data_IF_537393907942
#
_entry.id   IF_537393907942
#
_cell.length_a   1.000
_cell.length_b   1.000
_cell.length_c   1.000
_cell.angle_alpha   90.00
_cell.angle_beta   90.00
_cell.angle_gamma   90.00
#
_symmetry.space_group_name_H-M   'P 1'
#
loop_
_entity.id
_entity.type
_entity.pdbx_description
1 polymer ?
#
# COMPACT_ATOMS: atom_id res chain seq x y z
N UNK A 1 -14.05 11.39 7.35
CA UNK A 1 -14.71 10.62 6.03
C UNK A 1 -15.05 9.58 6.55
N UNK A 2 -14.62 8.53 7.15
CA UNK A 2 -15.29 7.51 8.41
C UNK A 2 -16.70 7.55 8.70
N UNK A 3 -16.87 8.42 9.17
CA UNK A 3 -18.28 8.36 9.86
C UNK A 3 -19.40 8.64 9.37
N UNK A 4 -19.52 9.39 7.61
CA UNK A 4 -20.12 9.22 7.18
C UNK A 4 -20.43 8.10 5.68
N UNK A 5 -18.76 7.72 5.83
CA UNK A 5 -19.09 6.06 4.93
C UNK A 5 -20.04 5.12 5.73
N UNK A 6 -19.75 5.01 6.87
CA UNK A 6 -20.38 3.91 7.75
C UNK A 6 -22.27 5.19 8.14
N UNK A 7 -22.41 6.02 7.47
CA UNK A 7 -23.87 6.36 7.33
C UNK A 7 -24.54 5.38 6.19
N UNK A 8 -23.85 5.22 5.57
CA UNK A 8 -24.55 4.33 4.02
C UNK A 8 -24.69 2.97 4.53
N UNK A 9 -24.51 2.61 5.89
CA UNK A 9 -25.19 1.47 6.52
C UNK A 9 -26.52 1.16 7.26
N UNK A 10 -27.37 2.74 7.62
CA UNK A 10 -28.61 3.00 7.68
C UNK A 10 -29.85 1.60 6.89
N UNK A 11 -30.59 1.17 7.29
CA UNK A 11 -31.28 1.04 6.66
C UNK A 11 -31.87 1.19 5.79
N UNK A 12 -31.32 1.55 4.48
CA UNK A 12 -32.36 2.22 3.12
C UNK A 12 -32.22 0.85 2.24
N UNK A 13 -33.10 1.13 1.22
CA UNK A 13 -33.73 0.16 0.35
C UNK A 13 -32.35 0.68 -0.41
N UNK A 14 -32.46 -0.28 -1.57
CA UNK A 14 -31.28 -0.19 -2.56
C UNK A 14 -30.95 0.82 -3.12
N UNK A 15 -31.96 1.47 -3.85
CA UNK A 15 -31.80 2.68 -4.51
C UNK A 15 -31.29 4.01 -3.97
N UNK A 16 -32.01 4.12 -2.85
CA UNK A 16 -31.23 4.87 -1.62
C UNK A 16 -29.93 4.93 -1.54
N UNK A 17 -29.84 3.34 -0.84
CA UNK A 17 -28.14 3.44 -0.77
C UNK A 17 -27.38 3.73 -1.65
N UNK A 18 -27.56 3.36 -3.30
CA UNK A 18 -26.71 4.17 -4.34
C UNK A 18 -26.71 5.43 -4.40
N UNK A 19 -27.49 6.36 -4.25
CA UNK A 19 -27.89 7.59 -4.18
C UNK A 19 -27.08 8.22 -2.86
N UNK A 20 -26.81 7.28 -1.88
CA UNK A 20 -26.52 7.99 -0.77
C UNK A 20 -24.70 7.76 -0.75
N UNK A 21 -24.24 6.61 -1.76
CA UNK A 21 -23.30 6.33 -2.02
C UNK A 21 -22.42 7.14 -3.07
N UNK A 22 -23.26 7.82 -4.24
CA UNK A 22 -23.07 8.88 -5.06
C UNK A 22 -23.03 10.03 -4.35
N UNK A 23 -24.13 10.73 -3.24
CA UNK A 23 -23.78 12.18 -2.64
C UNK A 23 -22.74 11.86 -1.79
N UNK A 24 -22.12 11.08 -1.51
CA UNK A 24 -20.71 11.32 -0.60
C UNK A 24 -20.01 10.78 -0.77
N UNK A 25 -19.33 10.00 -1.76
CA UNK A 25 -18.10 9.36 -2.59
C UNK A 25 -17.86 10.61 -4.11
N UNK A 26 -19.05 10.64 -4.82
CA UNK A 26 -18.91 11.74 -6.03
C UNK A 26 -17.65 12.65 -6.00
N UNK A 27 -18.67 13.71 -5.22
CA UNK A 27 -18.10 15.12 -4.69
C UNK A 27 -16.33 14.82 -4.88
N UNK A 28 -15.90 13.96 -3.46
CA UNK A 28 -14.60 13.59 -3.61
C UNK A 28 -13.87 13.52 -4.35
N UNK A 29 -13.94 12.37 -5.76
CA UNK A 29 -13.94 11.69 -6.66
C UNK A 29 -13.55 12.91 -7.78
N UNK A 30 -14.72 14.20 -7.97
CA UNK A 30 -14.76 14.68 -9.03
C UNK A 30 -14.08 16.08 -8.67
N UNK A 31 -13.72 16.24 -6.96
CA UNK A 31 -12.79 17.53 -6.67
C UNK A 31 -11.36 16.92 -7.16
N UNK A 32 -11.01 15.89 -6.35
CA UNK A 32 -9.29 15.42 -6.92
C UNK A 32 -9.11 14.96 -8.27
N UNK A 33 -10.34 14.57 -9.11
CA UNK A 33 -9.72 14.70 -10.77
C UNK A 33 -9.90 16.04 -11.24
N UNK A 34 -10.50 16.92 -10.99
CA UNK A 34 -10.54 18.34 -11.41
C UNK A 34 -9.46 19.16 -11.12
N UNK A 35 -8.60 18.69 -9.48
CA UNK A 35 -7.23 18.95 -9.72
C UNK A 35 -6.20 18.21 -10.61
N UNK A 36 -6.26 16.84 -10.40
CA UNK A 36 -4.85 16.40 -11.27
C UNK A 36 -5.30 16.59 -12.42
N UNK A 37 -6.05 16.74 -13.15
CA UNK A 37 -6.25 16.86 -14.79
C UNK A 37 -6.44 18.33 -15.46
N UNK A 38 -5.76 18.92 -14.28
CA UNK A 38 -5.82 20.46 -15.00
C UNK A 38 -4.43 20.63 -15.15
N UNK A 39 -4.50 21.27 -16.75
CA UNK A 39 -3.61 21.12 -18.28
C UNK A 39 -1.98 21.78 -17.35
N UNK A 40 -1.97 22.94 -16.38
CA UNK A 40 -1.20 23.29 -15.27
C UNK A 40 -1.01 22.74 -14.01
N UNK A 41 -1.27 21.24 -13.94
CA UNK A 41 -0.96 20.38 -12.38
C UNK A 41 0.01 20.62 -12.22
N UNK A 42 1.17 20.06 -13.34
CA UNK A 42 3.04 20.18 -13.02
C UNK A 42 3.50 21.26 -12.36
N UNK A 43 2.95 22.51 -12.91
CA UNK A 43 3.26 23.95 -12.23
C UNK A 43 2.49 24.44 -11.07
N UNK A 44 1.02 24.29 -10.90
CA UNK A 44 0.26 24.30 -9.49
C UNK A 44 0.56 23.53 -8.40
N UNK A 45 1.04 22.56 -8.59
CA UNK A 45 0.92 21.16 -7.59
C UNK A 45 1.81 21.44 -6.48
N UNK A 46 2.49 22.34 -6.33
CA UNK A 46 3.27 22.86 -5.29
C UNK A 46 2.60 23.96 -4.67
N UNK A 47 1.55 24.22 -5.36
CA UNK A 47 0.86 25.44 -4.25
C UNK A 47 0.03 25.18 -2.97
N UNK A 48 0.53 25.97 -1.75
CA UNK A 48 -0.17 25.48 -0.77
C UNK A 48 -2.20 25.04 -0.81
N UNK A 49 -2.71 25.67 -1.82
CA UNK A 49 -4.25 25.17 -1.98
C UNK A 49 -4.36 23.50 -2.59
N UNK A 50 -3.48 23.72 -3.71
CA UNK A 50 -3.63 22.45 -4.15
C UNK A 50 -2.88 21.54 -2.86
N UNK A 51 -1.83 21.66 -2.49
CA UNK A 51 -1.17 20.84 -1.38
C UNK A 51 -2.07 19.92 -0.34
N UNK A 52 -2.86 21.27 0.04
CA UNK A 52 -3.71 20.97 1.31
C UNK A 52 -4.80 20.24 0.47
N UNK A 53 -5.81 20.50 -0.73
CA UNK A 53 -6.49 19.74 -1.23
C UNK A 53 -6.61 18.39 -1.51
N UNK A 54 -4.82 17.89 -1.93
CA UNK A 54 -4.25 16.36 -2.01
C UNK A 54 -4.13 15.66 -0.60
N UNK A 55 -4.36 16.44 -0.17
CA UNK A 55 -4.10 15.92 1.61
C UNK A 55 -5.43 15.53 2.48
N UNK A 56 -6.14 16.71 2.15
CA UNK A 56 -7.60 16.46 2.65
C UNK A 56 -8.01 15.00 1.82
N UNK A 57 -7.51 15.03 0.38
CA UNK A 57 -8.50 13.72 -0.25
C UNK A 57 -7.80 12.54 0.28
N UNK A 58 -5.97 12.63 0.41
CA UNK A 58 -5.49 11.21 1.37
C UNK A 58 -6.32 11.02 2.20
N UNK A 59 -6.13 11.98 3.21
CA UNK A 59 -6.98 11.73 4.66
C UNK A 59 -8.21 11.28 4.47
N UNK A 60 -8.99 11.58 3.37
CA UNK A 60 -10.30 10.80 3.29
C UNK A 60 -10.76 9.76 2.65
N UNK A 61 -9.63 9.31 1.98
CA UNK A 61 -9.50 7.97 1.59
C UNK A 61 -8.90 7.11 2.62
N UNK A 62 -7.65 7.65 3.43
CA UNK A 62 -7.49 6.53 4.90
C UNK A 62 -9.16 6.71 5.59
N UNK A 63 -9.58 7.33 5.70
CA UNK A 63 -11.35 7.37 6.34
C UNK A 63 -12.02 6.72 5.54
N UNK A 64 -12.09 6.77 4.42
CA UNK A 64 -12.53 5.52 3.76
C UNK A 64 -12.80 4.04 3.74
N UNK A 65 -11.35 3.61 3.61
CA UNK A 65 -10.93 2.40 4.25
C UNK A 65 -11.16 1.84 5.65
N UNK A 66 -10.99 2.51 6.16
CA UNK A 66 -11.13 2.56 7.60
C UNK A 66 -12.52 2.05 8.16
N UNK A 67 -13.83 2.26 6.96
CA UNK A 67 -14.70 2.21 7.16
C UNK A 67 -15.28 0.92 6.44
N UNK A 68 -14.44 -0.01 6.06
CA UNK A 68 -14.87 -0.94 4.97
C UNK A 68 -15.72 -1.99 5.99
N UNK A 69 -16.51 -3.12 5.84
CA UNK A 69 -17.25 -3.82 6.73
C UNK A 69 -17.37 -5.11 5.23
N UNK A 70 -17.76 -6.19 5.61
CA UNK A 70 -17.96 -7.24 5.09
C UNK A 70 -18.94 -6.93 3.47
N UNK A 71 -20.15 -5.99 3.69
CA UNK A 71 -21.32 -5.76 2.95
C UNK A 71 -20.92 -4.75 2.03
N UNK A 72 -19.72 -4.01 1.99
CA UNK A 72 -19.62 -2.80 1.37
C UNK A 72 -17.89 -2.79 0.50
N UNK A 73 -17.13 -4.06 1.24
CA UNK A 73 -15.62 -3.87 0.50
C UNK A 73 -15.48 -3.81 -0.83
N UNK A 74 -16.73 -4.39 -1.55
CA UNK A 74 -16.67 -4.42 -2.98
C UNK A 74 -16.91 -3.41 -3.57
N UNK A 75 -17.72 -2.16 -3.12
CA UNK A 75 -18.09 -1.18 -3.79
C UNK A 75 -16.90 0.29 -3.06
N UNK A 76 -16.35 -0.30 -2.08
CA UNK A 76 -14.99 0.70 -1.45
C UNK A 76 -14.65 0.31 -2.27
N UNK A 77 -13.52 -0.39 -2.29
CA UNK A 77 -12.44 -1.01 -3.02
C UNK A 77 -12.17 -0.69 -4.14
N UNK A 78 -13.29 -0.78 -4.93
CA UNK A 78 -13.73 -0.14 -6.69
C UNK A 78 -13.29 0.86 -6.64
N UNK A 79 -14.02 1.94 -5.65
CA UNK A 79 -13.59 3.50 -5.44
C UNK A 79 -12.22 3.63 -5.50
N UNK A 80 -11.73 3.04 -4.29
CA UNK A 80 -10.75 3.29 -4.02
C UNK A 80 -9.19 2.90 -4.82
N UNK A 81 -9.54 2.09 -5.53
CA UNK A 81 -8.62 1.73 -6.14
C UNK A 81 -8.14 2.39 -7.68
N UNK A 82 -9.07 2.87 -7.97
CA UNK A 82 -9.26 4.52 -8.82
C UNK A 82 -8.10 5.43 -8.67
N UNK A 83 -8.28 5.51 -6.99
CA UNK A 83 -7.21 6.33 -6.20
C UNK A 83 -6.28 6.08 -6.23
N UNK A 84 -6.15 4.80 -5.79
CA UNK A 84 -4.62 4.41 -5.85
C UNK A 84 -3.63 4.53 -6.84
N UNK A 85 -4.37 3.88 -7.98
CA UNK A 85 -3.73 3.80 -9.52
C UNK A 85 -3.22 5.44 -9.57
N UNK A 86 -4.03 6.10 -9.35
CA UNK A 86 -3.58 8.15 -9.69
C UNK A 86 -2.83 8.76 -8.24
N UNK A 87 -2.79 7.41 -7.43
CA UNK A 87 -1.78 7.78 -6.27
C UNK A 87 0.30 7.80 -6.67
N UNK A 88 -0.29 6.53 -7.28
CA UNK A 88 1.23 6.07 -7.90
C UNK A 88 2.06 7.31 -8.81
N UNK A 89 1.09 7.85 -9.40
CA UNK A 89 1.86 9.47 -10.45
C UNK A 89 1.98 10.58 -9.30
N UNK A 90 1.39 11.01 -8.94
CA UNK A 90 1.11 11.50 -7.50
C UNK A 90 2.32 11.39 -6.91
N UNK A 91 3.25 10.17 -6.76
CA UNK A 91 4.51 9.92 -5.90
C UNK A 91 5.24 10.34 -7.02
N UNK A 92 5.47 10.38 -7.86
CA UNK A 92 6.05 11.22 -8.57
C UNK A 92 6.26 12.77 -8.66
N UNK A 93 5.09 13.25 -8.69
CA UNK A 93 4.72 14.86 -8.54
C UNK A 93 5.29 14.98 -7.08
N UNK A 94 5.04 14.36 -5.92
CA UNK A 94 5.39 14.88 -5.06
C UNK A 94 6.58 14.35 -3.89
N UNK A 95 7.43 13.75 -5.00
CA UNK A 95 8.71 12.99 -4.43
C UNK A 95 10.01 13.93 -3.60
N UNK A 96 9.46 15.54 -3.64
CA UNK A 96 10.23 16.06 -2.37
C UNK A 96 9.08 16.86 -1.74
N UNK A 97 8.27 16.14 -1.15
CA UNK A 97 6.94 16.43 -0.20
C UNK A 97 6.78 15.47 0.68
N UNK A 98 7.79 14.99 1.49
CA UNK A 98 7.66 13.95 2.50
C UNK A 98 6.39 13.68 3.19
N UNK A 99 5.85 14.40 3.60
CA UNK A 99 4.49 14.50 4.30
C UNK A 99 3.44 14.01 3.52
N UNK A 100 3.35 14.45 1.88
CA UNK A 100 2.27 13.92 1.04
C UNK A 100 2.88 12.22 0.55
N UNK A 101 4.20 12.36 0.20
CA UNK A 101 4.65 11.16 0.10
C UNK A 101 4.16 9.63 1.21
N UNK A 102 4.24 10.26 2.49
CA UNK A 102 4.47 9.23 3.52
C UNK A 102 2.70 9.32 3.60
N UNK A 103 1.57 9.78 3.53
CA UNK A 103 0.61 9.89 3.66
C UNK A 103 -0.23 9.28 2.19
N UNK A 104 0.29 9.51 0.99
CA UNK A 104 0.35 8.19 -0.23
C UNK A 104 0.71 6.87 0.48
N UNK A 105 1.64 6.86 0.90
CA UNK A 105 1.81 5.24 0.95
C UNK A 105 1.35 4.59 2.26
N UNK A 106 0.67 5.40 3.75
CA UNK A 106 -0.68 5.36 4.31
C UNK A 106 -1.82 4.85 3.67
N UNK A 107 -2.68 5.50 3.16
CA UNK A 107 -3.63 5.05 2.01
C UNK A 107 -3.48 3.76 1.44
N UNK A 108 -2.03 3.29 1.01
CA UNK A 108 -1.98 1.86 0.69
C UNK A 108 -2.22 1.01 1.83
N UNK A 109 -1.78 1.00 2.65
CA UNK A 109 -1.73 0.68 4.20
C UNK A 109 -2.72 0.57 4.67
N UNK A 110 -3.72 1.07 4.70
CA UNK A 110 -4.92 1.16 5.34
C UNK A 110 -5.93 0.43 4.59
N UNK A 111 -5.82 0.60 3.31
CA UNK A 111 -6.30 -0.36 2.12
C UNK A 111 -6.30 -2.01 2.39
N UNK A 112 -4.93 -1.98 2.47
CA UNK A 112 -4.66 -3.64 2.33
C UNK A 112 -4.59 -4.35 3.48
N UNK A 113 -4.56 -2.85 4.92
CA UNK A 113 -5.17 -3.68 6.21
C UNK A 113 -6.31 -3.96 6.40
N UNK A 114 -7.48 -2.94 5.98
CA UNK A 114 -9.19 -2.87 5.83
C UNK A 114 -9.42 -3.81 4.92
N UNK A 115 -8.94 -4.23 3.83
CA UNK A 115 -10.02 -4.80 2.69
C UNK A 115 -9.19 -6.24 1.96
N UNK A 116 -7.69 -6.46 2.02
CA UNK A 116 -7.12 -7.51 1.58
C UNK A 116 -7.70 -8.76 1.90
N UNK A 117 -8.50 -9.09 2.78
CA UNK A 117 -9.03 -10.61 3.73
C UNK A 117 -10.21 -10.55 2.93
N UNK A 118 -10.76 -9.47 2.67
CA UNK A 118 -12.43 -9.73 2.03
C UNK A 118 -12.17 -10.05 0.16
N UNK A 119 -11.17 -9.83 -0.16
CA UNK A 119 -10.94 -9.44 -1.64
C UNK A 119 -10.80 -11.03 -2.21
N UNK A 120 -11.33 -11.08 -3.62
CA UNK A 120 -11.40 -12.39 -4.57
C UNK A 120 -10.12 -12.35 -5.06
N UNK A 121 -9.47 -13.33 -5.45
CA UNK A 121 -8.35 -13.39 -6.06
C UNK A 121 -7.93 -11.83 -7.07
N UNK A 122 -8.94 -12.08 -8.04
CA UNK A 122 -8.73 -10.81 -9.31
C UNK A 122 -8.78 -9.74 -8.33
N UNK A 123 -9.30 -9.28 -7.70
CA UNK A 123 -9.10 -7.89 -6.99
C UNK A 123 -7.62 -7.68 -6.13
N UNK A 124 -7.06 -8.80 -5.46
CA UNK A 124 -6.33 -9.01 -4.55
C UNK A 124 -4.82 -8.81 -5.42
N UNK A 125 -5.04 -9.36 -6.18
CA UNK A 125 -4.11 -9.36 -7.78
C UNK A 125 -3.84 -7.36 -7.86
N UNK A 126 -4.89 -6.93 -8.51
CA UNK A 126 -4.69 -5.92 -8.79
C UNK A 126 -4.19 -4.30 -7.51
N UNK A 127 -4.28 -5.05 -6.48
CA UNK A 127 -3.67 -4.41 -5.41
C UNK A 127 -2.23 -4.86 -4.81
N UNK A 128 -1.86 -5.87 -5.31
CA UNK A 128 -0.52 -6.65 -5.60
C UNK A 128 0.67 -6.18 -6.50
N UNK A 129 -0.19 -5.69 -7.35
CA UNK A 129 0.39 -4.54 -8.83
C UNK A 129 0.63 -3.21 -8.56
N UNK A 130 -0.78 -2.59 -7.90
CA UNK A 130 -0.40 -1.02 -7.58
C UNK A 130 0.66 -1.05 -6.64
N UNK A 131 0.69 -1.95 -4.81
CA UNK A 131 1.20 -2.05 -4.23
C UNK A 131 3.14 -2.13 -4.98
N UNK A 132 3.08 -2.88 -5.60
CA UNK A 132 4.72 -3.53 -6.04
C UNK A 132 4.88 -1.89 -7.26
N UNK A 133 3.86 -1.39 -7.71
CA UNK A 133 4.04 -0.18 -8.76
C UNK A 133 4.92 1.22 -7.99
N UNK A 134 3.75 1.42 -6.73
CA UNK A 134 4.20 2.67 -5.78
C UNK A 134 5.90 1.94 -5.17
N UNK A 135 5.76 0.76 -4.46
CA UNK A 135 7.58 0.50 -4.07
C UNK A 135 8.17 0.71 -4.96
N UNK A 136 8.56 0.45 -6.43
CA UNK A 136 9.21 0.59 -7.65
C UNK A 136 8.95 2.47 -7.92
N UNK A 137 7.90 2.86 -7.97
CA UNK A 137 8.57 4.39 -7.80
C UNK A 137 9.17 5.38 -6.68
N UNK A 138 8.54 4.74 -5.44
CA UNK A 138 8.98 4.88 -4.11
C UNK A 138 10.74 4.86 -4.45
N UNK A 139 11.02 3.48 -4.60
CA UNK A 139 13.00 2.86 -4.37
C UNK A 139 13.23 4.03 -5.63
N UNK A 140 12.77 4.33 -6.81
CA UNK A 140 13.36 4.38 -7.84
C UNK A 140 13.65 6.51 -7.66
N UNK A 141 12.56 6.87 -6.48
CA UNK A 141 12.35 8.37 -6.50
C UNK A 141 13.67 8.70 -4.86
N UNK A 142 13.93 7.58 -4.22
CA UNK A 142 14.56 8.19 -3.01
C UNK A 142 15.99 7.06 -3.37
N UNK A 143 16.69 5.94 -4.04
CA UNK A 143 17.98 5.64 -4.56
C UNK A 143 18.47 6.58 -4.61
N UNK A 144 20.39 6.83 -4.53
CA UNK A 144 21.19 7.43 -4.65
C UNK A 144 20.85 9.49 -3.88
N UNK A 145 19.70 9.52 -3.18
CA UNK A 145 19.36 10.94 -2.91
C UNK A 145 19.99 11.19 -2.09
N UNK A 146 20.85 11.76 -2.08
CA UNK A 146 21.58 12.72 -0.36
C UNK A 146 20.65 13.65 0.10
N UNK A 147 20.01 13.43 1.07
CA UNK A 147 18.87 14.72 1.82
C UNK A 147 20.58 15.49 2.59
N UNK A 148 19.84 16.66 2.20
CA UNK A 148 20.98 17.34 3.64
C UNK A 148 20.00 17.90 4.62
N UNK A 149 18.60 17.83 4.51
CA UNK A 149 17.99 18.25 5.39
C UNK A 149 17.73 17.47 6.68
N UNK A 150 17.69 18.27 8.13
CA UNK A 150 18.28 17.89 9.06
C UNK A 150 17.15 16.97 9.55
N UNK A 151 15.73 16.53 9.42
CA UNK A 151 14.69 15.75 9.68
C UNK A 151 14.85 14.70 8.40
N UNK A 152 15.52 14.50 7.12
CA UNK A 152 15.42 13.88 5.95
C UNK A 152 15.31 12.26 6.20
N UNK A 153 16.29 11.69 7.59
CA UNK A 153 16.44 10.53 8.31
C UNK A 153 15.00 10.20 8.94
N UNK A 154 14.50 11.03 9.57
CA UNK A 154 13.49 10.84 10.44
C UNK A 154 12.15 10.34 9.63
N UNK A 155 12.21 11.35 8.06
CA UNK A 155 10.86 10.88 7.60
C UNK A 155 10.82 9.50 6.83
N UNK A 156 12.67 9.43 6.54
CA UNK A 156 12.72 8.38 5.37
C UNK A 156 12.57 6.90 6.30
N UNK A 157 12.59 7.27 7.70
CA UNK A 157 12.54 6.10 8.88
C UNK A 157 10.73 5.99 8.99
N UNK A 158 10.08 6.60 9.02
CA UNK A 158 8.97 6.53 8.86
C UNK A 158 7.84 5.64 7.65
N UNK A 159 8.35 6.85 6.26
CA UNK A 159 8.66 5.54 5.27
C UNK A 159 8.02 4.41 5.54
N UNK A 160 9.51 3.93 5.64
CA UNK A 160 9.87 2.62 5.60
C UNK A 160 9.29 1.77 6.56
N UNK A 161 8.79 2.16 7.14
CA UNK A 161 8.01 1.30 8.35
C UNK A 161 6.50 1.19 8.13
N UNK A 162 6.09 2.60 6.97
CA UNK A 162 4.51 2.01 6.47
C UNK A 162 4.56 1.20 5.76
N UNK A 163 5.85 1.04 4.79
CA UNK A 163 6.30 0.29 3.64
C UNK A 163 6.49 -1.53 4.30
N UNK A 164 7.52 -1.59 5.67
CA UNK A 164 7.06 -2.98 6.30
C UNK A 164 5.95 -3.40 6.50
N UNK A 165 4.89 -2.22 7.19
CA UNK A 165 3.73 -2.50 7.75
C UNK A 165 2.77 -3.24 6.13
N UNK A 166 2.98 -2.31 5.15
CA UNK A 166 2.24 -2.47 3.94
C UNK A 166 2.48 -3.91 3.51
N UNK A 167 3.70 -4.44 3.35
CA UNK A 167 4.08 -5.20 3.28
C UNK A 167 3.55 -6.60 4.24
N UNK A 168 3.46 -6.23 5.06
CA UNK A 168 2.80 -7.56 6.37
C UNK A 168 1.51 -7.81 6.44
N UNK A 169 0.60 -6.48 5.88
CA UNK A 169 -0.65 -6.98 5.74
C UNK A 169 -0.66 -7.26 4.58
N UNK A 170 -0.08 -6.98 3.23
CA UNK A 170 0.15 -7.87 1.90
C UNK A 170 -0.34 -9.52 1.72
N UNK A 171 0.51 -10.02 3.07
CA UNK A 171 0.67 -11.66 3.59
C UNK A 171 -0.25 -12.31 4.32
N UNK A 172 -1.07 -10.98 5.00
CA UNK A 172 -2.64 -11.09 5.96
C UNK A 172 -3.44 -12.15 5.58
N UNK A 173 -3.70 -11.93 3.98
CA UNK A 173 -4.61 -12.92 3.09
C UNK A 173 -4.17 -14.14 3.32
N UNK A 174 -2.88 -14.77 3.14
CA UNK A 174 -2.33 -16.21 3.11
C UNK A 174 -2.59 -16.57 4.46
N UNK A 175 -3.35 -16.21 5.48
CA UNK A 175 -3.72 -16.94 6.57
C UNK A 175 -4.88 -16.53 7.05
N UNK A 176 -5.39 -15.24 6.34
CA UNK A 176 -6.69 -15.05 7.00
C UNK A 176 -7.59 -14.76 5.25
N UNK A 177 -8.19 -15.50 4.75
CA UNK A 177 -8.92 -15.54 3.65
C UNK A 177 -10.62 -15.40 4.05
N UNK A 178 -11.15 -14.44 4.03
CA UNK A 178 -12.58 -14.30 3.83
C UNK A 178 -13.64 -14.14 2.47
N UNK A 179 -12.69 -13.85 1.56
CA UNK A 179 -13.17 -14.07 0.06
C UNK A 179 -13.87 -15.15 -0.17
N UNK A 180 -14.17 -16.62 0.65
CA UNK A 180 -15.28 -17.61 0.52
C UNK A 180 -16.32 -17.12 1.24
N UNK A 181 -16.45 -16.40 2.17
CA UNK A 181 -17.74 -16.21 2.58
C UNK A 181 -18.72 -15.40 2.32
N UNK A 182 -19.13 -15.00 1.35
CA UNK A 182 -19.94 -14.02 0.47
C UNK A 182 -20.49 -14.46 -0.69
N UNK A 183 -22.05 -14.96 -1.05
CA UNK A 183 -22.40 -14.80 -2.14
C UNK A 183 -22.00 -13.33 -3.41
N UNK A 184 -22.12 -12.39 -2.40
CA UNK A 184 -21.46 -11.28 -3.28
C UNK A 184 -20.43 -11.22 -4.48
N UNK A 185 -19.44 -12.26 -4.50
CA UNK A 185 -18.40 -11.82 -4.89
C UNK A 185 -18.96 -13.79 -5.92
N UNK A 186 -19.72 -13.77 -5.98
CA UNK A 186 -20.22 -14.99 -7.16
C UNK A 186 -20.98 -14.56 -8.18
N UNK A 187 -20.73 -13.48 -8.84
CA UNK A 187 -21.10 -12.73 -10.12
C UNK A 187 -20.04 -13.15 -10.80
N UNK A 188 -20.03 -14.22 -11.66
CA UNK A 188 -19.33 -14.48 -13.05
C UNK A 188 -17.61 -13.94 -13.06
N UNK A 189 -17.15 -15.08 -12.47
CA UNK A 189 -15.82 -14.90 -13.48
C UNK A 189 -15.58 -16.69 -13.46
N UNK A 190 -15.29 -17.20 -14.79
CA UNK A 190 -14.90 -19.15 -14.45
C UNK A 190 -13.48 -18.66 -14.58
N UNK A 191 -12.81 -19.17 -13.38
CA UNK A 191 -11.32 -19.28 -13.18
C UNK A 191 -10.28 -19.91 -14.48
N UNK A 192 -9.74 -18.98 -15.18
CA UNK A 192 -8.96 -18.89 -16.15
C UNK A 192 -7.59 -18.79 -15.66
N UNK A 193 -7.37 -20.06 -14.93
CA UNK A 193 -5.84 -19.85 -14.35
C UNK A 193 -4.58 -20.42 -15.45
N UNK A 194 -4.75 -18.98 -15.79
CA UNK A 194 -3.33 -19.19 -17.16
C UNK A 194 -1.91 -17.70 -16.11
N UNK A 195 -0.61 -18.32 -16.55
CA UNK A 195 0.13 -17.74 -16.33
C UNK A 195 0.98 -17.13 -15.13
N UNK A 196 1.29 -17.34 -14.33
CA UNK A 196 2.46 -16.40 -13.34
C UNK A 196 1.86 -15.33 -12.89
N UNK A 197 0.52 -15.50 -12.42
CA UNK A 197 0.05 -14.77 -11.39
C UNK A 197 1.40 -14.23 -10.31
N UNK A 198 1.37 -12.85 -10.11
CA UNK A 198 2.02 -12.20 -8.94
C UNK A 198 1.19 -12.61 -7.88
N UNK A 199 1.84 -13.40 -6.43
CA UNK A 199 1.71 -13.72 -5.41
C UNK A 199 1.55 -12.40 -4.16
N UNK A 200 1.11 -12.67 -3.24
CA UNK A 200 1.71 -12.37 -1.96
C UNK A 200 3.53 -11.83 -1.52
N UNK A 201 3.63 -13.24 -1.95
CA UNK A 201 5.04 -13.54 -1.45
C UNK A 201 5.86 -12.71 -2.43
N UNK A 202 5.52 -13.00 -3.87
CA UNK A 202 6.17 -12.38 -4.60
C UNK A 202 6.46 -10.86 -4.10
N UNK A 203 4.93 -10.02 -4.05
CA UNK A 203 4.83 -8.81 -3.27
C UNK A 203 6.59 -8.39 -2.41
N UNK A 204 5.50 -9.31 -1.74
CA UNK A 204 7.00 -8.85 -0.60
C UNK A 204 8.44 -9.47 -0.87
N UNK A 205 8.80 -10.48 -1.10
CA UNK A 205 10.30 -10.40 -1.59
C UNK A 205 10.69 -9.89 -3.29
N UNK A 206 10.27 -9.19 -3.59
CA UNK A 206 10.53 -7.78 -4.49
C UNK A 206 10.02 -6.82 -3.86
N UNK A 207 9.27 -6.33 -3.07
CA UNK A 207 9.64 -5.06 -2.00
C UNK A 207 10.33 -5.09 -0.60
N UNK A 208 10.63 -6.13 -0.20
CA UNK A 208 12.17 -5.91 0.70
C UNK A 208 13.18 -5.69 -0.16
N UNK A 209 13.44 -6.23 -1.46
CA UNK A 209 14.37 -5.87 -2.06
C UNK A 209 14.56 -4.39 -2.41
N UNK A 210 13.32 -4.14 -3.08
CA UNK A 210 13.42 -2.65 -3.09
C UNK A 210 13.50 -1.85 -2.48
N UNK A 211 13.53 -1.88 -1.04
CA UNK A 211 14.25 -1.22 -0.14
C UNK A 211 15.33 -0.94 1.03
N UNK A 212 15.19 -2.76 0.49
CA UNK A 212 16.47 -2.64 1.50
C UNK A 212 17.99 -1.90 1.00
N UNK A 213 18.08 -1.60 -0.14
CA UNK A 213 19.28 -0.40 -0.23
C UNK A 213 19.06 0.72 0.14
N UNK A 214 17.48 1.37 0.84
CA UNK A 214 17.39 2.79 1.48
C UNK A 214 17.49 2.28 3.08
N UNK A 215 17.47 1.01 3.23
CA UNK A 215 17.79 1.16 4.50
C UNK A 215 19.47 1.04 5.22
N UNK A 216 19.46 2.19 5.37
CA UNK A 216 21.29 2.23 6.02
C UNK A 216 21.21 1.95 7.39
N UNK A 217 22.98 1.30 7.50
CA UNK A 217 23.39 1.34 8.61
C UNK A 217 22.66 1.83 10.17
N UNK A 218 22.30 3.17 9.83
CA UNK A 218 21.89 4.14 11.04
C UNK A 218 20.49 3.85 11.19
N UNK A 219 19.89 3.88 9.55
CA UNK A 219 18.10 3.66 10.00
C UNK A 219 18.40 2.11 10.68
N UNK A 220 19.07 0.85 10.61
CA UNK A 220 19.02 -0.21 11.30
C UNK A 220 19.34 -0.10 12.44
N UNK A 221 19.56 1.10 13.37
CA UNK A 221 20.05 0.88 14.36
C UNK A 221 18.48 1.12 14.97
N UNK A 222 17.22 1.98 14.49
CA UNK A 222 16.19 1.80 14.88
C UNK A 222 15.11 0.83 15.11
N UNK A 223 15.14 -0.16 16.58
CA UNK A 223 15.22 -1.19 16.86
C UNK A 223 13.16 -1.55 15.89
N UNK A 224 12.44 -0.65 16.06
CA UNK A 224 11.06 -1.23 15.39
C UNK A 224 11.04 -1.31 14.14
N UNK A 225 11.84 -0.60 12.80
CA UNK A 225 12.30 -0.77 11.50
C UNK A 225 13.15 -2.08 11.27
N UNK A 226 13.75 -2.36 12.31
CA UNK A 226 15.18 -3.45 12.46
C UNK A 226 14.12 -5.02 12.63
N UNK A 227 13.57 -4.94 13.47
CA UNK A 227 13.09 -5.40 14.15
C UNK A 227 11.75 -5.89 13.21
N UNK A 228 10.83 -5.16 12.42
CA UNK A 228 9.56 -5.22 11.75
C UNK A 228 10.69 -6.42 10.17
N UNK A 229 11.60 -5.72 9.48
CA UNK A 229 12.25 -6.15 8.38
C UNK A 229 12.31 -7.91 8.62
N UNK A 230 13.55 -8.01 9.75
CA UNK A 230 13.62 -9.42 10.18
C UNK A 230 12.40 -10.38 9.97
N UNK A 231 11.77 -9.72 11.42
CA UNK A 231 10.63 -10.57 11.07
C UNK A 231 9.47 -10.72 9.96
N UNK A 232 9.67 -9.87 8.69
CA UNK A 232 8.74 -10.33 7.48
C UNK A 232 9.87 -11.00 7.11
N UNK A 233 11.09 -10.98 6.54
CA UNK A 233 11.64 -11.90 6.03
C UNK A 233 11.94 -13.19 6.47
N UNK A 234 11.97 -13.55 7.53
CA UNK A 234 12.05 -14.67 8.40
C UNK A 234 10.80 -15.44 8.09
N UNK A 235 9.91 -14.29 8.40
CA UNK A 235 8.70 -15.16 8.17
C UNK A 235 8.24 -15.51 6.77
N UNK A 236 8.94 -14.67 5.95
CA UNK A 236 8.45 -15.52 4.35
C UNK A 236 9.15 -16.49 4.11
N UNK A 237 10.66 -16.36 4.47
CA UNK A 237 11.42 -18.04 4.38
C UNK A 237 11.07 -19.30 5.33
N UNK A 238 9.97 -19.02 6.34
CA UNK A 238 9.24 -19.66 7.05
C UNK A 238 7.83 -20.61 6.44
N UNK A 239 7.41 -19.39 5.87
CA UNK A 239 6.09 -19.85 5.03
C UNK A 239 6.10 -19.82 3.66
N UNK A 240 6.76 -19.60 3.18
CA UNK A 240 7.29 -20.17 1.68
C UNK A 240 8.74 -20.43 1.09
N UNK A 241 9.20 -21.32 1.60
CA UNK A 241 10.72 -21.46 1.59
C UNK A 241 10.58 -22.40 0.31
N UNK A 242 9.58 -22.39 -0.35
CA UNK A 242 10.12 -23.05 -1.91
C UNK A 242 10.15 -21.87 -2.63
N UNK A 243 9.97 -20.72 -2.98
CA UNK A 243 10.18 -19.33 -3.51
C UNK A 243 11.49 -19.12 -3.24
N UNK A 244 12.63 -19.25 -2.30
CA UNK A 244 13.36 -18.70 -1.77
C UNK A 244 14.46 -19.58 -3.66
N UNK A 245 14.38 -20.57 -3.61
CA UNK A 245 15.49 -20.91 -4.85
C UNK A 245 15.19 -20.48 -5.85
N UNK A 246 13.70 -20.16 -6.00
CA UNK A 246 13.26 -19.35 -7.28
C UNK A 246 13.79 -18.20 -7.70
N UNK A 247 14.22 -17.33 -6.33
CA UNK A 247 14.84 -15.63 -6.76
C UNK A 247 15.46 -15.77 -7.83
N UNK A 248 15.26 -14.48 -8.00
CA UNK A 248 16.59 -13.79 -9.17
C UNK A 248 17.55 -14.26 -8.36
N UNK A 249 18.57 -14.24 -8.54
CA UNK A 249 20.56 -14.48 -7.95
C UNK A 249 20.58 -13.04 -7.42
N UNK A 250 20.21 -11.89 -7.54
CA UNK A 250 20.48 -10.52 -6.70
C UNK A 250 19.66 -10.47 -5.81
N UNK A 251 18.35 -10.81 -5.69
CA UNK A 251 17.35 -11.26 -5.07
C UNK A 251 17.84 -11.99 -3.60
N UNK A 252 18.58 -13.13 -4.20
CA UNK A 252 18.76 -13.98 -3.20
C UNK A 252 20.12 -13.64 -2.22
N UNK A 253 20.74 -13.06 -3.25
CA UNK A 253 22.21 -12.97 -2.46
C UNK A 253 21.67 -11.77 -1.57
N UNK A 254 21.09 -10.97 -1.75
CA UNK A 254 20.67 -9.81 -1.19
C UNK A 254 19.87 -10.02 0.49
N UNK A 255 18.90 -11.34 0.77
CA UNK A 255 18.27 -12.11 1.07
C UNK A 255 19.35 -12.81 2.22
N UNK A 256 20.02 -13.19 1.65
CA UNK A 256 21.27 -14.20 2.39
C UNK A 256 21.85 -13.34 2.83
N UNK A 257 22.22 -12.36 2.21
CA UNK A 257 23.12 -10.84 3.49
C UNK A 257 22.55 -10.52 4.41
N UNK A 258 21.39 -10.12 4.22
CA UNK A 258 20.43 -9.77 5.12
C UNK A 258 20.38 -10.58 6.37
N UNK A 259 20.19 -11.70 6.41
CA UNK A 259 20.15 -13.18 7.30
C UNK A 259 21.79 -13.49 8.06
N UNK A 260 22.39 -13.38 7.46
CA UNK A 260 24.02 -13.43 7.63
C UNK A 260 23.96 -12.02 8.66
N UNK A 261 23.83 -11.15 8.32
CA UNK A 261 24.30 -9.36 8.91
C UNK A 261 23.34 -9.69 9.95
N UNK A 262 22.14 -10.20 10.09
CA UNK A 262 20.84 -10.15 11.58
C UNK A 262 21.77 -11.54 12.19
N UNK A 263 22.46 -12.48 12.05
CA UNK A 263 22.93 -13.46 12.66
C UNK A 263 24.41 -12.73 13.61
N UNK A 264 25.00 -11.56 12.74
CA UNK A 264 26.43 -11.81 13.35
C UNK A 264 26.58 -9.94 13.99
N UNK A 265 25.16 -9.48 13.88
CA UNK A 265 25.67 -7.79 14.75
C UNK A 265 24.30 -7.10 14.68
N UNK A 266 23.08 -8.15 14.90
CA UNK A 266 22.01 -7.25 15.25
C UNK A 266 21.60 -8.38 17.00
N UNK A 267 20.41 -7.38 17.04
CA UNK A 267 20.29 -7.87 18.62
C UNK A 267 19.48 -9.28 18.82
N UNK A 268 20.06 -9.77 20.01
CA UNK A 268 19.29 -11.19 20.24
C UNK A 268 18.01 -11.56 19.94
N UNK A 269 17.47 -10.48 19.79
CA UNK A 269 15.78 -10.62 19.59
C UNK A 269 15.78 -10.46 18.32
N UNK A 270 16.61 -10.49 17.20
CA UNK A 270 16.78 -11.01 15.70
C UNK A 270 17.23 -11.71 14.99
#
# INVERSE_FOLDING_TARGET
MKALVLGGFAHMDGDTKQQYWTEVLQPLQQRFLNVINQENFQQICQEQEVKQEITATLEALCGIAEATQIDNVAILFNFLMDFLTNCIGLMEVYKNTPETVNLIIEVFVEVAHKQICYLGESKAMNLYEACLTLLQVYSKNNLGRQRIDVTAEEDQYQDLLLIMELLTNLLSKEFIDFSDTDEVFRGHEPGQATNRSISAADVVLYGVNLILPLMSQDLLKFPSLCNQYYKLITFICEIFPEKIPQLPEDLFKSLMYSLELGMTSMSSDV
#
